data_IF_886467636092
#
_entry.id   IF_886467636092
#
_cell.length_a   1.000
_cell.length_b   1.000
_cell.length_c   1.000
_cell.angle_alpha   90.00
_cell.angle_beta   90.00
_cell.angle_gamma   90.00
#
_symmetry.space_group_name_H-M   'P 1'
#
loop_
_entity.id
_entity.type
_entity.pdbx_description
1 polymer ?
#
# COMPACT_ATOMS: atom_id res chain seq x y z
N UNK A 1 63.11 20.31 -2.73
CA UNK A 1 62.54 20.49 -1.47
C UNK A 1 61.24 21.05 -1.46
N UNK A 2 60.87 22.58 -2.02
CA UNK A 2 59.68 23.34 -2.19
C UNK A 2 58.60 22.26 -3.01
N UNK A 3 58.86 21.30 -3.88
CA UNK A 3 57.51 20.79 -4.33
C UNK A 3 57.04 19.34 -4.01
N UNK A 4 57.18 18.78 -2.80
CA UNK A 4 56.87 17.50 -2.20
C UNK A 4 55.51 18.59 -1.04
N UNK A 5 55.74 19.58 -0.79
CA UNK A 5 55.29 20.25 0.81
C UNK A 5 53.71 20.57 -0.31
N UNK A 6 53.67 20.90 -1.66
CA UNK A 6 52.53 21.60 -2.27
C UNK A 6 51.95 20.46 -2.69
N UNK A 7 52.19 19.34 -2.94
CA UNK A 7 51.18 18.27 -2.86
C UNK A 7 50.26 17.98 -1.63
N UNK A 8 50.98 18.30 -0.65
CA UNK A 8 50.14 17.32 0.78
C UNK A 8 49.15 18.76 0.65
N UNK A 9 49.23 20.04 0.44
CA UNK A 9 48.04 21.22 1.16
C UNK A 9 47.13 20.45 -0.04
N UNK A 10 47.18 20.34 -1.30
CA UNK A 10 45.88 20.21 -2.16
C UNK A 10 45.20 19.13 -1.85
N UNK A 11 46.03 18.06 -1.35
CA UNK A 11 45.64 16.42 -1.50
C UNK A 11 44.65 16.40 0.19
N UNK A 12 45.02 16.99 1.24
CA UNK A 12 44.13 17.22 2.27
C UNK A 12 43.06 18.13 1.95
N UNK A 13 43.01 19.01 1.19
CA UNK A 13 41.88 20.03 0.34
C UNK A 13 40.71 19.09 -0.34
N UNK A 14 41.63 17.82 -1.15
CA UNK A 14 41.05 16.87 -2.13
C UNK A 14 39.83 16.31 -1.11
N UNK A 15 41.16 15.45 0.08
CA UNK A 15 40.38 14.81 0.76
C UNK A 15 39.16 14.99 1.56
N UNK A 16 39.32 16.30 2.29
CA UNK A 16 38.11 16.85 2.93
C UNK A 16 37.18 17.21 2.22
N UNK A 17 37.34 18.01 0.79
CA UNK A 17 35.96 17.49 0.30
C UNK A 17 35.57 16.24 -0.04
N UNK A 18 36.22 15.59 -0.47
CA UNK A 18 35.25 14.01 -1.19
C UNK A 18 35.02 13.77 0.29
N UNK A 19 35.66 14.10 1.48
CA UNK A 19 35.03 13.64 2.73
C UNK A 19 33.61 14.43 2.63
N UNK A 20 33.19 14.93 2.65
CA UNK A 20 32.06 16.04 2.80
C UNK A 20 30.95 15.78 1.67
N UNK A 21 32.14 15.76 0.16
CA UNK A 21 30.89 15.68 -1.05
C UNK A 21 30.32 14.00 -1.56
N UNK A 22 31.91 13.19 -1.56
CA UNK A 22 31.34 12.01 -1.66
C UNK A 22 31.06 10.96 -0.92
N UNK A 23 30.48 9.82 -1.05
CA UNK A 23 30.05 9.01 -0.28
C UNK A 23 31.20 7.81 -0.60
N UNK A 24 31.91 7.76 -1.48
CA UNK A 24 32.97 6.87 -1.32
C UNK A 24 33.30 6.42 -0.04
N UNK A 25 33.84 5.18 -0.03
CA UNK A 25 34.40 4.47 1.18
C UNK A 25 36.07 5.06 1.18
N UNK A 26 36.45 6.20 1.72
CA UNK A 26 38.09 6.62 2.17
C UNK A 26 38.81 4.78 2.40
N UNK A 27 39.53 4.76 2.11
CA UNK A 27 40.71 3.66 2.30
C UNK A 27 41.12 3.69 4.13
N UNK A 28 41.43 2.93 4.53
CA UNK A 28 42.49 3.17 5.98
C UNK A 28 43.19 4.35 5.63
N UNK A 29 43.92 3.81 4.83
CA UNK A 29 45.34 5.47 4.70
C UNK A 29 44.53 6.70 5.05
N UNK A 30 43.61 7.06 4.15
CA UNK A 30 42.95 8.15 4.34
C UNK A 30 42.31 8.76 5.41
N UNK A 31 41.68 6.97 5.83
CA UNK A 31 40.88 7.49 7.55
C UNK A 31 41.78 7.70 8.31
N UNK A 32 43.05 7.41 8.42
CA UNK A 32 43.56 7.40 9.64
C UNK A 32 44.21 9.11 9.07
N UNK A 33 44.63 9.76 7.64
CA UNK A 33 44.79 10.72 7.95
C UNK A 33 43.95 11.48 8.48
N UNK A 34 42.74 11.49 8.06
CA UNK A 34 41.23 12.52 8.60
C UNK A 34 40.81 12.19 9.98
N UNK A 35 41.59 11.34 10.60
CA UNK A 35 42.18 11.49 12.20
C UNK A 35 42.91 12.18 12.93
N UNK A 36 44.11 12.02 11.91
CA UNK A 36 45.33 13.00 12.19
C UNK A 36 45.09 14.39 12.29
N UNK A 37 44.03 15.16 11.15
CA UNK A 37 43.20 16.29 10.82
C UNK A 37 42.40 16.64 11.85
N UNK A 38 41.67 15.80 12.60
CA UNK A 38 40.52 16.12 13.44
C UNK A 38 41.25 16.33 14.62
N UNK A 39 42.57 15.41 15.26
CA UNK A 39 42.99 15.61 16.42
C UNK A 39 43.83 16.84 16.25
N UNK A 40 44.55 17.18 15.50
CA UNK A 40 45.65 18.68 15.22
C UNK A 40 44.20 19.47 14.91
N UNK A 41 43.17 19.67 14.67
CA UNK A 41 41.67 20.86 14.60
C UNK A 41 41.72 20.56 16.45
N UNK A 42 41.32 19.91 16.69
CA UNK A 42 40.95 20.27 18.46
C UNK A 42 41.59 20.33 19.31
N UNK A 43 43.38 19.99 18.58
CA UNK A 43 44.30 20.71 19.62
C UNK A 43 44.65 22.27 19.26
N UNK A 44 44.00 22.99 18.10
CA UNK A 44 44.32 24.07 17.61
C UNK A 44 42.94 24.53 18.42
N UNK A 45 41.74 23.79 18.80
CA UNK A 45 40.87 25.09 19.04
C UNK A 45 40.89 25.13 20.46
N UNK A 46 41.63 23.95 21.40
CA UNK A 46 42.23 23.86 22.71
C UNK A 46 43.02 25.55 23.05
N UNK A 47 44.26 25.42 22.07
CA UNK A 47 44.90 26.44 22.27
C UNK A 47 44.30 27.56 21.62
N UNK A 48 43.23 27.91 20.67
CA UNK A 48 42.16 29.21 20.41
C UNK A 48 41.73 29.07 22.20
N UNK A 49 41.09 28.31 23.08
CA UNK A 49 40.49 28.51 24.10
C UNK A 49 41.62 28.87 25.22
N UNK A 50 42.62 28.43 25.37
CA UNK A 50 43.55 29.05 26.41
C UNK A 50 43.60 30.33 26.46
N UNK A 51 43.98 30.94 25.05
CA UNK A 51 44.42 32.60 24.26
C UNK A 51 43.34 33.44 24.32
N UNK A 52 41.71 33.19 24.99
CA UNK A 52 41.22 33.77 25.00
C UNK A 52 40.48 34.53 25.98
N UNK A 53 42.09 35.62 26.95
CA UNK A 53 41.86 36.36 27.94
C UNK A 53 41.66 37.64 26.75
N UNK A 54 42.72 37.25 25.38
CA UNK A 54 42.83 38.31 24.35
C UNK A 54 41.65 38.63 23.97
N UNK A 55 40.60 39.68 24.23
CA UNK A 55 39.65 39.73 23.07
C UNK A 55 39.56 40.61 21.88
N UNK A 56 40.04 39.14 21.00
CA UNK A 56 40.10 39.64 19.45
C UNK A 56 38.84 38.70 19.05
N UNK A 57 38.30 39.58 18.36
CA UNK A 57 37.39 39.46 17.03
C UNK A 57 37.67 37.83 16.38
N UNK A 58 38.59 38.35 15.71
CA UNK A 58 39.41 37.07 14.81
C UNK A 58 39.45 35.49 15.63
N UNK A 59 39.46 35.34 16.83
CA UNK A 59 39.91 34.12 17.42
C UNK A 59 38.72 33.44 17.61
N UNK A 60 37.18 34.09 17.76
CA UNK A 60 36.36 33.60 17.45
C UNK A 60 35.89 32.76 16.19
N UNK A 61 36.03 33.21 15.15
CA UNK A 61 35.86 33.50 13.39
C UNK A 61 36.77 32.23 13.37
N UNK A 62 38.03 32.39 13.52
CA UNK A 62 38.91 30.95 13.39
C UNK A 62 38.61 29.94 14.05
N UNK A 63 38.08 29.85 15.47
CA UNK A 63 37.30 28.84 16.39
C UNK A 63 36.23 28.14 15.60
N UNK A 64 35.08 29.25 15.05
CA UNK A 64 34.12 28.61 14.42
C UNK A 64 34.49 27.90 12.99
N UNK A 65 35.53 28.63 12.37
CA UNK A 65 35.79 27.45 10.77
C UNK A 65 36.63 26.74 11.24
N UNK A 66 37.57 25.99 12.38
CA UNK A 66 37.93 24.95 13.16
C UNK A 66 36.83 24.27 12.81
N UNK A 67 35.96 24.26 13.87
CA UNK A 67 34.55 23.62 14.62
C UNK A 67 33.77 23.31 13.16
N UNK A 68 33.95 24.04 12.06
CA UNK A 68 32.89 23.73 11.03
C UNK A 68 34.35 22.59 10.24
N UNK A 69 35.36 22.54 10.14
CA UNK A 69 36.49 21.90 9.61
C UNK A 69 36.15 20.30 10.42
N UNK A 70 36.22 20.37 11.59
CA UNK A 70 35.94 19.03 12.71
C UNK A 70 34.85 18.33 12.20
N UNK A 71 33.38 19.04 12.37
CA UNK A 71 32.50 18.47 11.59
C UNK A 71 32.34 17.81 10.36
N UNK A 72 33.14 18.35 9.39
CA UNK A 72 33.04 17.99 7.94
C UNK A 72 34.16 16.61 7.96
N UNK A 73 35.25 17.07 8.56
CA UNK A 73 35.78 15.33 8.93
C UNK A 73 35.56 14.09 9.42
N UNK A 74 34.91 14.63 10.28
CA UNK A 74 33.97 13.53 11.70
C UNK A 74 32.63 13.10 10.39
N UNK A 75 31.94 13.76 9.92
CA UNK A 75 31.39 12.93 8.87
C UNK A 75 31.73 12.19 7.56
N UNK A 76 33.41 12.46 7.27
CA UNK A 76 34.08 11.69 6.06
C UNK A 76 34.40 10.41 7.55
N UNK A 77 34.23 10.30 8.50
CA UNK A 77 34.90 9.43 9.61
C UNK A 77 33.64 8.85 10.11
N UNK A 78 32.33 8.92 9.90
CA UNK A 78 31.19 8.27 10.75
C UNK A 78 30.69 6.74 10.08
N UNK A 79 30.67 6.32 11.51
CA UNK A 79 30.79 4.51 11.24
C UNK A 79 29.74 4.02 9.93
N UNK A 80 28.81 4.87 10.15
CA UNK A 80 27.42 4.83 8.90
C UNK A 80 27.98 4.40 7.56
N UNK A 81 29.40 5.12 7.19
CA UNK A 81 30.17 4.85 6.12
C UNK A 81 30.64 3.62 6.05
N UNK A 82 30.88 3.24 6.69
CA UNK A 82 31.89 1.62 7.14
C UNK A 82 30.65 0.38 6.91
N UNK A 83 29.90 0.67 7.35
CA UNK A 83 28.73 -0.16 7.23
C UNK A 83 28.25 -0.48 5.60
N UNK A 84 28.63 -2.06 5.42
CA UNK A 84 28.31 -2.79 4.04
C UNK A 84 26.54 -1.79 3.69
N UNK A 85 26.51 -1.74 2.09
CA UNK A 85 25.27 -1.91 2.09
C UNK A 85 24.28 -2.19 2.01
N UNK A 86 23.96 -3.71 2.30
CA UNK A 86 23.15 -4.45 2.83
C UNK A 86 23.18 -4.65 4.08
N UNK A 87 23.75 -4.22 5.13
CA UNK A 87 23.83 -4.50 6.42
C UNK A 87 22.94 -2.93 6.90
N UNK A 88 23.36 -2.00 5.68
CA UNK A 88 22.11 -0.89 6.12
C UNK A 88 20.77 -0.77 5.30
N UNK A 89 20.68 -1.63 4.44
CA UNK A 89 19.13 -2.50 4.06
C UNK A 89 18.30 -3.05 4.96
N UNK A 90 19.23 -4.11 5.69
CA UNK A 90 18.74 -4.31 6.91
C UNK A 90 18.28 -3.52 7.92
N UNK A 91 18.71 -2.64 8.23
CA UNK A 91 18.81 -1.99 9.23
C UNK A 91 17.77 -0.47 8.44
N UNK A 92 17.22 -0.27 7.60
CA UNK A 92 16.31 0.46 6.72
C UNK A 92 15.09 -0.48 7.03
N UNK A 93 15.27 -1.66 6.37
CA UNK A 93 13.62 -2.01 6.57
C UNK A 93 13.07 -2.52 7.86
N UNK A 94 14.13 -2.47 8.97
CA UNK A 94 13.44 -2.34 10.33
C UNK A 94 13.31 -1.54 10.57
N UNK A 95 13.96 -0.48 10.26
CA UNK A 95 13.55 0.87 11.07
C UNK A 95 12.06 1.56 9.93
N UNK A 96 11.89 1.55 8.79
CA UNK A 96 10.97 1.55 7.98
C UNK A 96 9.36 0.86 8.50
N UNK A 97 9.72 -0.25 8.63
CA UNK A 97 8.78 -1.44 8.65
C UNK A 97 8.04 -1.99 7.34
N UNK A 98 7.10 -2.64 7.39
CA UNK A 98 6.32 -3.05 5.78
C UNK A 98 5.85 -1.52 5.99
N UNK A 99 6.08 -0.53 5.80
CA UNK A 99 5.14 0.54 5.70
C UNK A 99 5.16 0.91 3.66
N UNK A 100 3.77 1.17 3.75
CA UNK A 100 3.30 1.88 2.22
C UNK A 100 4.08 3.13 1.94
N UNK A 101 4.61 3.20 0.45
CA UNK A 101 5.57 4.76 0.16
C UNK A 101 4.43 5.33 -0.13
N UNK A 102 4.57 6.52 0.56
CA UNK A 102 3.03 7.49 0.40
C UNK A 102 4.07 8.97 -0.85
N UNK A 103 2.98 9.12 -1.87
CA UNK A 103 3.06 9.45 -2.82
C UNK A 103 1.89 11.26 -2.85
N UNK A 104 2.59 12.43 -3.36
CA UNK A 104 3.69 13.00 -2.87
C UNK A 104 4.76 13.13 -1.68
N UNK A 105 6.05 12.54 -1.97
CA UNK A 105 6.74 12.80 -0.87
C UNK A 105 6.29 13.45 0.09
N UNK A 106 6.29 13.35 1.73
CA UNK A 106 6.02 13.65 3.03
C UNK A 106 7.20 13.22 3.96
N UNK A 107 7.60 14.46 4.77
CA UNK A 107 8.27 14.53 5.87
C UNK A 107 7.88 13.71 6.96
N UNK A 108 7.25 13.34 7.14
CA UNK A 108 6.11 12.07 8.06
C UNK A 108 6.70 10.44 7.52
N UNK A 109 6.80 10.70 6.29
CA UNK A 109 7.41 9.02 6.27
C UNK A 109 8.80 8.92 6.14
N UNK A 110 9.15 7.76 7.06
CA UNK A 110 10.27 7.41 7.02
C UNK A 110 11.60 6.88 5.61
N UNK A 111 10.87 6.71 4.79
CA UNK A 111 11.74 6.28 3.43
C UNK A 111 11.74 7.53 2.85
N UNK A 112 11.30 8.62 2.68
CA UNK A 112 12.09 10.04 2.27
C UNK A 112 13.15 10.67 3.20
N UNK A 113 12.36 10.35 4.41
CA UNK A 113 13.56 10.92 5.20
C UNK A 113 15.04 10.46 5.48
N UNK A 114 15.15 8.97 4.73
CA UNK A 114 15.71 8.53 4.61
C UNK A 114 17.14 8.69 3.68
N UNK A 115 16.08 9.13 2.69
CA UNK A 115 16.74 9.09 1.58
C UNK A 115 17.21 10.74 1.08
N UNK A 116 16.97 11.49 2.17
CA UNK A 116 17.68 12.74 2.27
C UNK A 116 18.86 12.86 3.04
N UNK A 117 18.99 11.58 3.90
CA UNK A 117 20.65 12.08 4.91
C UNK A 117 21.72 12.20 4.03
N UNK A 118 22.07 11.14 3.06
CA UNK A 118 23.25 11.13 1.63
C UNK A 118 22.73 10.67 0.65
N UNK A 119 23.62 10.82 -0.49
CA UNK A 119 23.75 10.03 -1.50
C UNK A 119 23.74 8.75 -1.85
N UNK A 120 24.70 8.04 -0.92
CA UNK A 120 24.51 6.69 -0.50
C UNK A 120 23.47 5.71 -0.17
N UNK A 121 22.65 6.76 0.64
CA UNK A 121 21.51 5.96 1.56
C UNK A 121 20.34 6.34 0.26
N UNK A 122 20.38 7.17 -0.06
CA UNK A 122 19.14 7.34 -1.30
C UNK A 122 18.93 6.21 -2.44
N UNK A 123 20.12 6.30 -2.80
CA UNK A 123 20.71 4.64 -3.83
C UNK A 123 20.59 4.00 -3.34
N UNK A 124 20.80 3.43 -2.17
CA UNK A 124 20.70 1.98 -1.22
C UNK A 124 18.78 1.86 -1.62
N UNK A 125 18.04 2.82 -1.12
CA UNK A 125 16.91 2.83 -1.30
C UNK A 125 16.10 3.04 -2.57
N UNK A 126 16.39 3.52 -3.38
CA UNK A 126 15.99 3.48 -5.08
C UNK A 126 16.32 2.41 -5.64
N UNK A 127 17.44 1.69 -5.40
CA UNK A 127 18.05 0.29 -6.33
C UNK A 127 17.20 -0.94 -5.20
N UNK A 128 16.77 -0.99 -4.24
CA UNK A 128 15.87 -1.65 -3.72
C UNK A 128 14.53 -2.14 -3.52
N UNK A 129 14.09 -3.04 -4.51
CA UNK A 129 12.82 -3.25 -5.09
C UNK A 129 11.86 -3.25 -3.73
N UNK A 130 12.28 -3.75 -2.22
CA UNK A 130 11.18 -4.47 -1.74
C UNK A 130 10.99 -2.65 -0.69
N UNK A 131 11.34 -1.37 -1.11
CA UNK A 131 10.82 -0.19 -0.71
C UNK A 131 9.65 0.02 -1.68
N UNK A 132 9.67 -0.59 -3.02
CA UNK A 132 8.67 0.02 -3.89
C UNK A 132 7.63 -0.76 -4.22
N UNK A 133 7.02 -2.05 -3.18
CA UNK A 133 6.36 -2.61 -3.42
C UNK A 133 4.97 -2.40 -2.95
N UNK A 134 4.95 -1.25 -2.12
CA UNK A 134 3.87 -1.05 -1.73
C UNK A 134 3.43 0.51 -2.50
N UNK A 135 2.59 1.85 -2.75
CA UNK A 135 2.09 2.50 -3.52
C UNK A 135 1.31 3.41 -3.08
N UNK A 136 1.09 4.50 -2.28
CA UNK A 136 -0.03 4.89 -2.20
C UNK A 136 -0.32 6.32 -2.37
N UNK A 137 -0.98 6.55 -3.55
CA UNK A 137 -0.78 8.01 -3.98
C UNK A 137 -2.27 8.59 -2.97
N UNK A 138 -1.93 9.42 -2.48
CA UNK A 138 -2.77 10.40 -1.34
C UNK A 138 -3.08 11.94 -1.89
N UNK A 139 -2.24 12.79 -2.48
CA UNK A 139 -2.61 14.20 -2.92
C UNK A 139 -2.82 14.56 -4.52
N UNK A 140 -3.48 14.03 -5.52
CA UNK A 140 -3.87 14.54 -6.83
C UNK A 140 -3.76 16.12 -7.19
N UNK A 141 -2.92 17.04 -6.44
CA UNK A 141 -2.91 17.81 -6.89
C UNK A 141 -1.33 18.88 -7.64
N UNK A 142 -0.65 17.76 -7.08
CA UNK A 142 0.98 17.38 -7.78
C UNK A 142 1.13 17.10 -8.75
N UNK A 143 0.40 16.31 -9.70
CA UNK A 143 0.18 15.33 -10.64
C UNK A 143 1.45 14.76 -11.73
N UNK A 144 2.06 15.70 -12.75
CA UNK A 144 2.98 15.91 -13.59
C UNK A 144 4.09 15.41 -12.93
N UNK A 145 4.42 16.15 -11.75
CA UNK A 145 5.79 15.27 -11.25
C UNK A 145 5.42 14.00 -10.88
N UNK A 146 4.37 13.52 -10.04
CA UNK A 146 4.19 12.62 -9.46
C UNK A 146 4.48 11.48 -10.66
N UNK A 147 3.36 11.44 -11.97
CA UNK A 147 3.24 10.58 -12.86
C UNK A 147 4.80 10.89 -14.17
N UNK A 148 5.75 11.35 -13.44
CA UNK A 148 6.90 10.62 -13.98
C UNK A 148 7.82 9.94 -13.27
N UNK A 149 7.68 9.99 -11.49
CA UNK A 149 8.24 9.58 -10.37
C UNK A 149 7.43 8.12 -10.50
N UNK A 150 5.95 7.94 -10.67
CA UNK A 150 5.58 6.17 -10.67
C UNK A 150 5.91 5.75 -11.93
N UNK A 151 6.03 6.16 -13.06
CA UNK A 151 6.67 5.44 -14.15
C UNK A 151 8.12 5.45 -13.60
N UNK A 152 8.56 5.75 -13.16
CA UNK A 152 10.44 5.99 -12.40
C UNK A 152 10.26 3.99 -11.78
N UNK A 153 9.48 4.62 -10.69
CA UNK A 153 9.22 3.65 -10.55
C UNK A 153 8.77 2.07 -10.50
N UNK A 154 7.64 2.58 -11.24
CA UNK A 154 7.29 1.00 -12.18
C UNK A 154 8.36 0.18 -13.11
N UNK A 155 9.15 1.51 -13.83
CA UNK A 155 10.18 0.88 -15.01
C UNK A 155 11.49 0.93 -14.42
N UNK A 156 12.11 1.50 -13.14
CA UNK A 156 13.16 0.94 -12.76
C UNK A 156 13.84 0.41 -11.46
N UNK A 157 12.88 1.20 -10.53
CA UNK A 157 12.91 1.10 -9.02
C UNK A 157 12.74 -0.54 -8.49
N UNK A 158 11.39 -0.84 -8.90
CA UNK A 158 10.64 -1.90 -8.68
C UNK A 158 11.24 -3.37 -8.92
N UNK A 159 12.53 -3.13 -9.42
CA UNK A 159 13.19 -4.47 -10.09
C UNK A 159 11.66 -5.44 -11.04
N UNK A 160 12.00 -6.47 -10.68
CA UNK A 160 11.07 -7.28 -11.30
C UNK A 160 10.31 -7.88 -9.38
N UNK A 161 9.97 -7.13 -8.77
CA UNK A 161 8.92 -7.01 -7.76
C UNK A 161 7.73 -7.05 -8.11
N UNK A 162 6.72 -7.54 -7.66
CA UNK A 162 4.82 -7.43 -7.72
C UNK A 162 4.99 -5.95 -7.30
N UNK A 163 4.20 -5.22 -7.43
CA UNK A 163 3.40 -3.79 -7.19
C UNK A 163 1.84 -3.46 -6.79
N UNK A 164 1.83 -3.52 -5.30
CA UNK A 164 0.77 -3.07 -4.82
C UNK A 164 0.28 -1.23 -5.17
N UNK A 165 -0.29 -1.00 -5.58
CA UNK A 165 -0.73 0.29 -6.08
C UNK A 165 -2.07 0.84 -5.58
N UNK A 166 -2.39 1.91 -4.72
CA UNK A 166 -3.46 2.95 -5.10
C UNK A 166 -3.56 4.11 -5.31
N UNK A 167 -4.38 4.36 -6.07
CA UNK A 167 -4.34 5.66 -6.65
C UNK A 167 -5.42 6.61 -6.08
N UNK A 168 -4.99 7.87 -6.08
CA UNK A 168 -5.13 9.00 -5.47
C UNK A 168 -7.21 8.79 -5.62
N UNK A 169 -7.29 9.60 -4.57
CA UNK A 169 -9.16 9.56 -3.81
C UNK A 169 -9.78 10.25 -4.56
N UNK A 170 -8.99 11.52 -5.34
CA UNK A 170 -9.87 12.21 -5.88
C UNK A 170 -9.29 12.48 -7.44
N UNK A 171 -9.25 11.23 -8.06
CA UNK A 171 -8.48 11.48 -9.77
C UNK A 171 -9.62 12.21 -10.85
N UNK A 172 -9.02 12.88 -11.36
CA UNK A 172 -9.23 13.82 -12.53
C UNK A 172 -9.17 12.31 -13.81
N UNK A 173 -10.17 12.69 -14.50
CA UNK A 173 -9.89 12.03 -15.89
C UNK A 173 -8.33 11.89 -16.27
N UNK A 174 -7.53 12.34 -16.09
CA UNK A 174 -6.05 12.53 -16.70
C UNK A 174 -5.64 11.41 -15.74
N UNK A 175 -5.75 11.68 -14.44
CA UNK A 175 -4.64 10.40 -13.25
C UNK A 175 -5.20 9.26 -13.84
N UNK A 176 -6.26 8.94 -14.16
CA UNK A 176 -6.64 7.86 -14.66
C UNK A 176 -6.49 7.24 -16.21
N UNK A 177 -6.42 7.91 -17.04
CA UNK A 177 -5.46 7.40 -18.11
C UNK A 177 -4.05 7.59 -18.09
N UNK A 178 -3.51 7.88 -17.02
CA UNK A 178 -2.05 7.76 -16.77
C UNK A 178 -1.66 6.66 -15.92
N UNK A 179 -2.85 6.54 -15.03
CA UNK A 179 -2.81 5.25 -14.50
C UNK A 179 -3.47 3.64 -15.66
N UNK A 180 -4.26 3.86 -16.41
CA UNK A 180 -4.41 3.15 -16.98
C UNK A 180 -3.18 2.68 -17.80
N UNK A 181 -2.70 3.62 -18.23
CA UNK A 181 -1.20 3.76 -19.28
C UNK A 181 -0.50 2.94 -18.47
N UNK A 182 0.29 3.06 -17.34
CA UNK A 182 0.66 2.30 -16.15
C UNK A 182 0.69 1.22 -16.30
N UNK A 183 -0.64 0.92 -16.09
CA UNK A 183 -1.01 -0.96 -16.08
C UNK A 183 -1.15 -1.39 -17.55
N UNK A 184 -1.10 -0.83 -18.43
CA UNK A 184 -0.81 -1.33 -19.39
C UNK A 184 0.57 -1.62 -20.31
N UNK A 185 1.43 -1.12 -19.51
CA UNK A 185 2.72 -0.48 -19.89
C UNK A 185 3.30 -1.64 -18.76
N UNK A 186 2.64 -1.86 -17.86
CA UNK A 186 3.23 -2.84 -16.88
C UNK A 186 2.32 -4.12 -16.39
N UNK A 187 1.65 -4.53 -17.07
CA UNK A 187 0.57 -5.48 -16.47
C UNK A 187 1.46 -6.76 -15.72
N UNK A 188 2.51 -7.16 -16.00
CA UNK A 188 2.95 -8.14 -15.11
C UNK A 188 3.77 -8.10 -13.77
N UNK A 189 3.33 -6.77 -13.66
CA UNK A 189 4.15 -5.79 -12.69
C UNK A 189 2.70 -6.18 -11.37
N UNK A 190 1.77 -6.13 -11.58
CA UNK A 190 1.02 -5.58 -10.67
C UNK A 190 0.10 -6.88 -10.31
N UNK A 191 0.36 -6.47 -8.68
CA UNK A 191 -0.25 -7.94 -7.70
C UNK A 191 -1.69 -7.72 -7.10
N UNK A 192 -1.64 -6.17 -6.19
CA UNK A 192 -2.43 -5.75 -6.24
C UNK A 192 -2.71 -4.21 -6.42
N UNK A 193 -4.22 -4.29 -6.49
CA UNK A 193 -4.51 -2.93 -7.56
C UNK A 193 -5.87 -2.27 -6.78
N UNK A 194 -6.01 -1.31 -6.37
CA UNK A 194 -7.19 -0.40 -5.97
C UNK A 194 -7.72 0.64 -6.84
N UNK A 195 -8.97 0.31 -7.27
CA UNK A 195 -9.08 1.17 -8.03
C UNK A 195 -10.89 2.13 -7.30
N UNK A 196 -10.49 3.23 -7.53
CA UNK A 196 -11.49 4.36 -6.86
C UNK A 196 -12.41 5.45 -7.39
N UNK A 197 -13.30 4.74 -7.42
CA UNK A 197 -14.39 5.26 -8.59
C UNK A 197 -15.32 6.69 -7.82
N UNK A 198 -15.55 7.85 -8.74
CA UNK A 198 -16.08 9.30 -8.05
C UNK A 198 -16.64 9.70 -9.18
N UNK A 199 -17.30 10.54 -9.17
CA UNK A 199 -18.52 10.79 -9.67
C UNK A 199 -17.72 11.45 -11.16
N UNK A 200 -16.58 11.67 -11.29
CA UNK A 200 -15.60 11.98 -12.58
C UNK A 200 -14.95 10.68 -13.28
N UNK A 201 -15.53 9.34 -12.70
CA UNK A 201 -14.87 8.30 -13.71
C UNK A 201 -15.16 8.35 -14.83
N UNK A 202 -14.41 7.96 -15.92
CA UNK A 202 -14.41 8.16 -16.99
C UNK A 202 -15.44 6.76 -17.54
N UNK A 203 -16.09 7.32 -19.12
CA UNK A 203 -17.11 5.94 -19.07
C UNK A 203 -16.22 5.59 -20.23
N UNK A 204 -14.84 5.33 -20.18
CA UNK A 204 -14.42 4.85 -21.56
C UNK A 204 -13.57 3.31 -20.92
N UNK A 205 -13.59 3.38 -19.82
CA UNK A 205 -12.92 2.23 -19.39
C UNK A 205 -13.01 0.56 -19.84
N UNK A 206 -14.28 0.36 -20.42
CA UNK A 206 -15.16 -0.48 -20.92
C UNK A 206 -13.64 -1.13 -22.18
N UNK A 207 -13.61 -0.42 -23.31
CA UNK A 207 -12.56 -0.51 -24.02
C UNK A 207 -11.21 -0.63 -23.80
N UNK A 208 -10.63 -0.28 -22.88
CA UNK A 208 -9.70 -0.18 -22.48
C UNK A 208 -8.59 -0.82 -21.62
N UNK A 209 -8.77 -2.03 -21.02
CA UNK A 209 -8.49 -2.81 -20.28
C UNK A 209 -8.31 -4.55 -20.38
N UNK A 210 -8.28 -4.77 -21.80
CA UNK A 210 -8.31 -6.03 -22.53
C UNK A 210 -6.79 -6.85 -22.05
N UNK A 211 -6.40 -6.13 -21.16
CA UNK A 211 -4.98 -6.77 -20.99
C UNK A 211 -5.28 -7.86 -19.47
N UNK A 212 -4.61 -9.07 -19.94
CA UNK A 212 -4.44 -10.09 -18.95
C UNK A 212 -3.70 -9.65 -17.58
N UNK A 213 -3.96 -9.52 -16.36
CA UNK A 213 -2.89 -9.26 -15.56
C UNK A 213 -3.14 -10.41 -14.72
N UNK A 214 -2.36 -10.84 -14.86
CA UNK A 214 -1.83 -12.29 -14.97
C UNK A 214 -1.55 -11.99 -13.72
N UNK A 215 -0.65 -12.10 -13.16
CA UNK A 215 -0.05 -11.54 -11.96
C UNK A 215 -1.11 -10.97 -10.31
N UNK A 216 -1.88 -10.34 -10.88
CA UNK A 216 -2.89 -9.63 -10.10
C UNK A 216 -3.81 -10.66 -9.21
N UNK A 217 -3.36 -10.79 -7.74
CA UNK A 217 -4.09 -11.15 -6.82
C UNK A 217 -4.94 -10.80 -6.43
N UNK A 218 -5.06 -9.49 -5.73
CA UNK A 218 -6.22 -8.91 -5.06
C UNK A 218 -6.03 -7.66 -5.79
N UNK A 219 -7.38 -7.56 -5.88
CA UNK A 219 -8.81 -6.53 -6.38
C UNK A 219 -9.30 -5.69 -5.45
N UNK A 220 -8.87 -4.76 -5.41
CA UNK A 220 -9.34 -3.57 -4.31
C UNK A 220 -11.09 -2.50 -5.27
N UNK A 221 -12.23 -2.43 -5.12
CA UNK A 221 -12.56 -1.71 -5.86
C UNK A 221 -13.34 -0.57 -4.67
N UNK A 222 -13.48 0.55 -5.03
CA UNK A 222 -14.17 1.47 -4.02
C UNK A 222 -15.07 2.65 -5.23
N UNK A 223 -16.60 2.15 -4.74
CA UNK A 223 -17.70 2.90 -5.67
C UNK A 223 -18.06 4.27 -4.88
N UNK A 224 -17.38 5.58 -4.87
CA UNK A 224 -18.42 6.55 -4.37
C UNK A 224 -18.69 7.58 -5.30
N UNK A 225 -19.98 8.35 -4.96
CA UNK A 225 -20.16 8.91 -5.20
C UNK A 225 -20.61 10.47 -4.16
N UNK A 226 -20.26 10.99 -4.59
CA UNK A 226 -20.83 12.95 -3.88
C UNK A 226 -22.08 13.31 -4.04
N UNK A 227 -23.28 12.43 -4.34
CA UNK A 227 -24.60 13.03 -5.33
C UNK A 227 -25.83 12.05 -5.47
N UNK A 228 -26.55 12.53 -6.24
CA UNK A 228 -27.10 11.41 -7.15
C UNK A 228 -26.82 10.74 -8.20
N UNK A 229 -25.66 10.07 -7.73
CA UNK A 229 -25.28 9.40 -9.15
C UNK A 229 -26.25 9.08 -10.05
N UNK A 230 -26.54 9.84 -11.20
CA UNK A 230 -27.64 8.62 -12.10
C UNK A 230 -26.96 8.03 -12.59
N UNK A 231 -25.47 7.88 -13.08
CA UNK A 231 -25.16 6.83 -14.38
C UNK A 231 -25.00 5.69 -13.76
N UNK A 232 -24.38 4.46 -14.82
CA UNK A 232 -23.58 3.53 -13.87
C UNK A 232 -22.04 3.25 -13.76
N UNK A 233 -21.81 2.35 -12.76
CA UNK A 233 -20.53 2.15 -12.52
C UNK A 233 -19.69 2.01 -14.19
N UNK A 234 -18.57 2.49 -14.24
CA UNK A 234 -17.55 1.87 -15.39
C UNK A 234 -17.52 0.30 -15.44
N UNK A 235 -18.23 0.15 -16.35
CA UNK A 235 -18.02 -1.92 -16.72
C UNK A 235 -16.67 -2.06 -17.09
N UNK A 236 -16.12 -2.90 -15.84
CA UNK A 236 -14.96 -3.53 -15.64
C UNK A 236 -14.89 -5.08 -15.90
N UNK A 237 -13.94 -5.32 -16.80
CA UNK A 237 -13.79 -6.83 -17.44
C UNK A 237 -12.54 -6.96 -16.77
N UNK A 238 -12.52 -7.79 -15.79
CA UNK A 238 -10.80 -8.46 -15.32
C UNK A 238 -11.48 -10.17 -15.36
N UNK A 239 -12.64 -10.82 -16.08
CA UNK A 239 -12.37 -11.74 -16.39
C UNK A 239 -11.27 -13.14 -17.26
N UNK A 240 -10.48 -12.16 -17.83
CA UNK A 240 -9.13 -12.76 -18.16
C UNK A 240 -8.11 -13.07 -17.57
N UNK A 241 -7.90 -12.51 -16.13
CA UNK A 241 -6.87 -12.56 -15.40
C UNK A 241 -7.13 -13.88 -14.25
N UNK A 242 -6.56 -14.87 -14.32
CA UNK A 242 -6.64 -16.16 -13.86
C UNK A 242 -5.57 -16.25 -12.43
N UNK A 243 -5.11 -14.92 -11.89
CA UNK A 243 -4.34 -15.20 -10.75
C UNK A 243 -4.97 -14.48 -9.56
N UNK A 244 -6.20 -13.50 -10.02
CA UNK A 244 -7.12 -12.97 -8.46
C UNK A 244 -7.95 -14.10 -8.07
N UNK A 245 -7.90 -14.09 -6.51
CA UNK A 245 -8.56 -15.22 -5.15
C UNK A 245 -8.66 -14.04 -4.57
N UNK A 246 -8.40 -12.69 -4.53
CA UNK A 246 -9.12 -12.14 -3.24
C UNK A 246 -9.95 -10.77 -4.01
N UNK A 247 -11.47 -10.28 -3.49
CA UNK A 247 -11.54 -9.60 -3.98
C UNK A 247 -12.19 -8.67 -3.21
N UNK A 248 -12.36 -7.13 -3.22
CA UNK A 248 -13.08 -6.16 -2.00
C UNK A 248 -13.57 -5.13 -2.69
N UNK A 249 -15.03 -4.96 -2.28
CA UNK A 249 -15.72 -4.03 -3.37
C UNK A 249 -16.31 -2.79 -2.31
N UNK A 250 -16.18 -1.91 -1.58
CA UNK A 250 -16.98 -1.32 -1.61
C UNK A 250 -17.69 -0.08 -1.94
N UNK A 251 -18.47 0.31 -1.22
CA UNK A 251 -19.27 1.33 -1.45
C UNK A 251 -19.48 2.39 -0.66
N UNK A 252 -19.26 3.39 -1.01
CA UNK A 252 -19.42 4.73 0.24
C UNK A 252 -21.13 5.40 0.28
N UNK A 253 -21.40 5.33 -1.08
CA UNK A 253 -23.02 5.76 -1.10
C UNK A 253 -24.08 4.72 -1.07
N UNK A 254 -24.94 4.83 -0.61
CA UNK A 254 -26.29 3.88 -0.02
C UNK A 254 -26.98 4.10 -1.43
N UNK A 255 -26.74 5.33 -2.62
CA UNK A 255 -27.37 5.53 -3.58
C UNK A 255 -27.07 4.99 -4.61
N UNK A 256 -26.45 3.48 -4.73
CA UNK A 256 -26.17 2.90 -5.63
C UNK A 256 -27.38 2.55 -6.57
N UNK A 257 -28.05 2.57 -7.83
CA UNK A 257 -28.78 1.81 -8.59
C UNK A 257 -28.63 0.73 -8.22
N UNK A 258 -29.71 -0.40 -7.91
CA UNK A 258 -29.79 -1.91 -8.24
C UNK A 258 -29.06 -2.30 -9.54
N UNK A 259 -28.15 -3.45 -9.55
CA UNK A 259 -27.34 -3.97 -10.59
C UNK A 259 -25.82 -3.23 -10.79
N UNK A 260 -25.83 -2.32 -10.01
CA UNK A 260 -24.51 -2.25 -10.45
C UNK A 260 -22.95 -3.14 -10.64
N UNK A 261 -23.12 -3.87 -9.94
CA UNK A 261 -22.36 -5.09 -9.64
C UNK A 261 -22.35 -5.98 -11.25
N UNK A 262 -23.56 -5.68 -12.28
CA UNK A 262 -23.53 -6.47 -13.04
C UNK A 262 -22.55 -5.78 -14.53
N UNK A 263 -22.31 -4.20 -13.57
CA UNK A 263 -21.12 -4.10 -14.66
C UNK A 263 -19.32 -3.93 -14.52
N UNK A 264 -19.51 -5.14 -12.82
CA UNK A 264 -17.84 -5.54 -12.46
C UNK A 264 -17.86 -6.81 -12.90
N UNK A 265 -17.23 -7.56 -14.73
CA UNK A 265 -16.99 -8.62 -14.73
C UNK A 265 -15.11 -9.08 -13.92
N UNK A 266 -15.58 -10.08 -12.92
CA UNK A 266 -14.64 -10.75 -11.78
C UNK A 266 -14.26 -12.13 -12.48
N UNK A 267 -13.46 -12.94 -12.16
CA UNK A 267 -13.77 -14.09 -12.75
C UNK A 267 -13.88 -14.68 -11.39
N UNK A 268 -15.26 -14.76 -11.07
CA UNK A 268 -15.66 -15.30 -9.83
C UNK A 268 -15.55 -16.87 -9.23
N UNK A 269 -15.06 -17.62 -10.33
CA UNK A 269 -14.97 -19.23 -9.74
C UNK A 269 -13.88 -19.54 -9.54
N UNK A 270 -12.97 -18.55 -9.41
CA UNK A 270 -11.24 -18.37 -8.38
C UNK A 270 -11.67 -17.74 -7.47
N UNK A 271 -12.24 -16.95 -7.31
CA UNK A 271 -12.03 -16.29 -5.83
C UNK A 271 -12.44 -17.10 -4.71
N UNK A 272 -10.94 -16.79 -3.50
CA UNK A 272 -11.49 -17.57 -2.51
C UNK A 272 -11.39 -16.60 -1.31
N UNK A 273 -11.35 -15.32 -1.97
CA UNK A 273 -11.70 -14.30 -0.61
C UNK A 273 -12.81 -13.25 -1.41
N UNK A 274 -14.13 -12.61 -0.75
CA UNK A 274 -15.03 -12.03 -1.10
C UNK A 274 -15.20 -11.09 0.02
N UNK A 275 -15.33 -9.51 -0.02
CA UNK A 275 -15.53 -8.94 1.03
C UNK A 275 -16.56 -7.51 -0.25
N UNK A 276 -17.99 -7.69 -0.03
CA UNK A 276 -18.67 -6.79 -0.38
C UNK A 276 -19.38 -5.60 0.18
N UNK A 277 -19.09 -4.92 -0.22
CA UNK A 277 -20.33 -3.70 1.11
C UNK A 277 -21.40 -3.44 -0.07
N UNK A 278 -22.43 -3.04 0.32
CA UNK A 278 -23.61 -2.57 0.33
C UNK A 278 -24.47 -3.44 -0.77
N UNK A 279 -24.65 -4.21 -0.75
CA UNK A 279 -25.57 -5.31 -2.28
C UNK A 279 -26.67 -5.72 -2.01
N UNK A 280 -27.43 -5.84 -2.97
CA UNK A 280 -28.51 -6.50 -2.38
C UNK A 280 -28.43 -8.16 -2.43
N UNK A 281 -29.75 -8.86 -1.81
CA UNK A 281 -29.59 -10.37 -1.76
C UNK A 281 -29.36 -10.76 -3.34
N UNK A 282 -30.58 -10.39 -3.84
CA UNK A 282 -30.87 -10.46 -5.09
C UNK A 282 -29.59 -10.09 -6.13
N UNK A 283 -28.67 -9.26 -6.13
CA UNK A 283 -26.92 -8.93 -6.82
C UNK A 283 -26.09 -10.08 -6.52
N UNK A 284 -26.68 -10.40 -5.30
CA UNK A 284 -25.26 -11.22 -4.32
C UNK A 284 -25.90 -12.86 -4.93
N UNK A 285 -27.05 -13.23 -4.99
CA UNK A 285 -27.22 -14.68 -5.79
C UNK A 285 -26.47 -15.33 -6.51
N UNK A 286 -26.39 -14.61 -7.87
CA UNK A 286 -25.92 -14.76 -8.87
C UNK A 286 -24.43 -15.02 -8.85
N UNK A 287 -23.43 -14.20 -8.02
CA UNK A 287 -21.83 -13.65 -7.80
C UNK A 287 -21.88 -15.26 -6.81
N UNK A 288 -22.34 -15.54 -5.43
CA UNK A 288 -21.85 -16.60 -4.90
C UNK A 288 -22.58 -17.55 -5.61
N UNK A 289 -22.76 -17.90 -6.19
CA UNK A 289 -23.28 -19.14 -7.37
C UNK A 289 -21.74 -19.63 -8.43
N UNK A 290 -21.53 -18.24 -8.71
CA UNK A 290 -19.95 -18.65 -9.41
C UNK A 290 -18.95 -18.63 -8.81
N UNK A 291 -18.96 -18.47 -7.16
CA UNK A 291 -17.84 -18.69 -6.45
C UNK A 291 -17.58 -20.48 -6.21
N UNK A 292 -17.01 -20.99 -7.02
CA UNK A 292 -17.64 -22.43 -6.30
C UNK A 292 -16.08 -22.68 -5.09
N UNK A 293 -15.48 -22.23 -5.06
CA UNK A 293 -13.59 -22.45 -3.99
C UNK A 293 -13.59 -20.83 -3.39
N UNK A 294 -14.60 -20.11 -3.02
CA UNK A 294 -14.62 -19.20 -1.88
C UNK A 294 -14.85 -20.05 -0.71
N UNK A 295 -13.45 -19.38 0.53
CA UNK A 295 -13.21 -20.31 1.36
C UNK A 295 -13.71 -18.61 2.97
N UNK A 296 -13.54 -17.14 2.54
CA UNK A 296 -14.06 -16.03 3.39
C UNK A 296 -14.96 -15.33 2.56
N UNK A 297 -16.06 -14.91 3.02
CA UNK A 297 -16.72 -14.22 2.46
C UNK A 297 -17.79 -13.02 3.11
N UNK A 298 -17.20 -11.57 3.60
CA UNK A 298 -17.94 -10.67 3.87
C UNK A 298 -18.80 -10.13 3.47
N UNK A 299 -20.25 -9.51 3.39
CA UNK A 299 -21.17 -8.98 2.76
C UNK A 299 -21.65 -8.18 3.71
N UNK A 300 -21.77 -6.91 3.50
CA UNK A 300 -23.08 -5.40 4.20
C UNK A 300 -23.96 -5.78 2.78
N UNK A 301 -25.20 -5.85 3.31
CA UNK A 301 -26.80 -5.84 2.40
C UNK A 301 -27.10 -4.64 2.71
N UNK A 302 -28.04 -4.26 1.88
CA UNK A 302 -28.42 -2.71 1.57
C UNK A 302 -29.87 -2.69 2.65
N UNK A 303 -30.16 -1.54 3.18
CA UNK A 303 -31.61 -1.40 3.94
C UNK A 303 -32.64 -1.40 3.27
N UNK A 304 -32.97 -1.77 2.17
CA UNK A 304 -34.14 -1.06 0.98
C UNK A 304 -34.65 -2.33 0.40
N UNK A 305 -34.36 -3.77 0.41
CA UNK A 305 -34.67 -4.54 -0.12
C UNK A 305 -35.94 -5.46 0.27
N UNK A 306 -37.07 -4.99 -0.65
CA UNK A 306 -38.05 -5.34 -0.39
C UNK A 306 -38.91 -6.92 -1.53
N UNK A 307 -37.07 -7.84 -1.94
CA UNK A 307 -37.26 -8.70 -2.57
C UNK A 307 -37.82 -9.61 -1.86
N UNK A 308 -38.84 -10.51 -2.14
CA UNK A 308 -39.06 -11.97 -1.68
C UNK A 308 -38.79 -12.79 -3.01
N UNK A 309 -37.61 -13.82 -2.26
CA UNK A 309 -37.08 -14.90 -3.08
C UNK A 309 -38.55 -15.32 -3.72
N UNK A 310 -38.03 -15.46 -5.44
CA UNK A 310 -38.72 -16.34 -5.93
C UNK A 310 -38.75 -17.72 -4.85
N UNK A 311 -39.80 -18.61 -5.14
CA UNK A 311 -40.18 -19.71 -4.73
C UNK A 311 -39.20 -20.57 -5.96
N UNK A 312 -38.42 -21.21 -5.07
CA UNK A 312 -38.06 -22.35 -6.15
C UNK A 312 -36.39 -22.38 -6.91
N UNK A 313 -36.24 -21.01 -6.42
CA UNK A 313 -34.43 -20.69 -6.36
C UNK A 313 -33.59 -21.94 -6.52
N UNK A 314 -32.59 -22.63 -7.53
CA UNK A 314 -31.70 -22.98 -6.76
C UNK A 314 -30.84 -23.02 -5.84
N UNK A 315 -30.18 -24.44 -5.05
CA UNK A 315 -29.13 -24.19 -3.62
C UNK A 315 -28.26 -24.10 -4.37
N UNK A 316 -27.19 -22.86 -3.41
CA UNK A 316 -26.12 -22.07 -3.37
C UNK A 316 -25.27 -23.52 -2.78
N UNK A 317 -24.24 -23.79 -3.58
CA UNK A 317 -23.61 -24.39 -3.06
C UNK A 317 -21.90 -23.83 -2.91
N UNK A 318 -21.43 -23.94 -1.52
CA UNK A 318 -20.20 -23.20 -1.19
C UNK A 318 -19.62 -24.28 -0.37
N UNK A 319 -18.97 -25.37 -1.24
CA UNK A 319 -18.39 -26.83 -0.27
C UNK A 319 -17.01 -25.94 0.46
N UNK A 320 -16.17 -24.96 0.16
CA UNK A 320 -15.19 -24.89 0.84
C UNK A 320 -15.14 -23.56 1.55
N UNK A 321 -16.57 -22.31 1.80
CA UNK A 321 -16.62 -21.74 2.55
C UNK A 321 -16.54 -21.73 3.90
N UNK A 322 -15.45 -21.70 4.92
CA UNK A 322 -14.77 -21.69 6.11
C UNK A 322 -15.51 -20.57 6.74
N UNK A 323 -15.65 -19.08 6.65
CA UNK A 323 -16.29 -18.10 7.16
C UNK A 323 -16.89 -17.19 6.45
N UNK A 324 -18.38 -16.70 7.01
CA UNK A 324 -19.21 -16.28 6.15
C UNK A 324 -19.57 -15.25 7.39
N UNK A 325 -19.70 -13.54 6.86
CA UNK A 325 -19.97 -12.98 8.18
C UNK A 325 -20.46 -12.01 7.26
N UNK A 326 -21.66 -11.78 7.94
CA UNK A 326 -23.06 -10.65 7.11
C UNK A 326 -22.69 -9.62 7.98
N UNK A 327 -23.15 -8.15 7.47
CA UNK A 327 -22.95 -6.87 8.09
C UNK A 327 -24.37 -6.35 7.81
N UNK A 328 -25.57 -6.91 8.28
CA UNK A 328 -26.63 -6.26 8.12
C UNK A 328 -26.46 -4.90 8.82
N UNK A 329 -27.32 -4.12 8.02
CA UNK A 329 -28.15 -2.76 8.82
C UNK A 329 -29.26 -3.23 9.75
N UNK A 330 -28.92 -2.19 10.37
CA UNK A 330 -29.79 -2.53 11.51
C UNK A 330 -31.52 -2.90 11.25
N UNK A 331 -31.75 -3.70 11.56
CA UNK A 331 -33.52 -4.16 11.09
C UNK A 331 -33.69 -4.75 9.98
N UNK A 332 -32.61 -5.26 9.31
CA UNK A 332 -32.68 -6.09 7.88
C UNK A 332 -33.66 -7.35 7.99
N UNK A 333 -34.36 -7.28 7.12
CA UNK A 333 -35.25 -8.96 6.97
C UNK A 333 -34.79 -9.90 5.99
N UNK A 334 -33.59 -9.32 5.57
CA UNK A 334 -33.85 -9.50 3.48
C UNK A 334 -32.94 -10.66 3.49
N UNK A 335 -31.85 -11.01 4.71
CA UNK A 335 -30.62 -11.96 4.18
C UNK A 335 -31.54 -13.14 4.95
N UNK A 336 -32.50 -13.60 4.95
CA UNK A 336 -33.08 -14.72 5.49
C UNK A 336 -33.25 -15.77 4.37
N UNK A 337 -33.66 -15.12 3.15
CA UNK A 337 -33.84 -15.63 1.90
C UNK A 337 -32.68 -16.76 1.13
N UNK A 338 -31.60 -15.32 1.61
CA UNK A 338 -30.15 -15.59 0.78
C UNK A 338 -29.62 -17.15 1.91
N UNK A 339 -30.01 -16.83 2.94
CA UNK A 339 -29.56 -18.20 4.03
C UNK A 339 -30.27 -19.42 3.72
N UNK A 340 -31.37 -19.36 3.50
CA UNK A 340 -32.17 -20.75 3.18
C UNK A 340 -31.79 -21.11 2.17
N UNK A 341 -31.17 -20.39 1.09
CA UNK A 341 -30.24 -20.64 -0.33
C UNK A 341 -28.61 -21.73 0.01
N UNK A 342 -28.27 -21.70 0.80
CA UNK A 342 -27.15 -21.70 1.03
C UNK A 342 -26.66 -23.39 1.83
N UNK A 343 -25.66 -23.88 1.16
CA UNK A 343 -25.19 -24.97 1.36
C UNK A 343 -23.56 -25.11 1.90
N UNK A 344 -23.48 -25.20 2.81
CA UNK A 344 -21.92 -24.85 3.30
C UNK A 344 -21.11 -25.86 4.04
N UNK A 345 -21.04 -27.01 3.37
CA UNK A 345 -21.11 -27.88 4.40
C UNK A 345 -19.14 -27.71 5.23
N UNK A 346 -18.34 -26.89 5.06
CA UNK A 346 -17.01 -26.31 5.55
C UNK A 346 -17.10 -25.44 6.80
N UNK A 347 -18.39 -24.70 6.48
CA UNK A 347 -18.32 -23.48 7.58
C UNK A 347 -18.20 -23.95 8.91
N UNK A 348 -17.03 -22.70 9.41
CA UNK A 348 -16.46 -23.08 10.66
C UNK A 348 -17.00 -21.72 11.77
N UNK A 349 -17.32 -20.63 10.85
CA UNK A 349 -17.18 -19.48 11.36
C UNK A 349 -18.74 -18.79 10.66
N UNK A 350 -19.90 -17.96 11.40
CA UNK A 350 -20.64 -17.63 11.03
C UNK A 350 -21.01 -16.28 11.76
N UNK A 351 -20.79 -15.21 11.20
CA UNK A 351 -21.03 -14.18 12.29
C UNK A 351 -21.94 -13.07 11.53
N UNK A 352 -22.56 -12.78 12.62
CA UNK A 352 -23.65 -11.80 12.24
C UNK A 352 -23.40 -10.32 13.42
N UNK A 353 -23.37 -9.58 12.43
CA UNK A 353 -23.19 -8.01 13.19
C UNK A 353 -24.38 -7.05 14.17
N UNK A 354 -25.59 -7.84 13.74
CA UNK A 354 -26.53 -7.60 14.04
C UNK A 354 -27.18 -8.01 15.73
N UNK A 355 -27.10 -6.52 16.43
CA UNK A 355 -27.82 -7.09 18.19
C UNK A 355 -29.17 -7.53 17.86
N UNK A 356 -30.19 -7.16 17.05
CA UNK A 356 -30.99 -7.76 17.20
C UNK A 356 -31.59 -9.04 16.19
N UNK A 357 -30.69 -9.87 16.13
CA UNK A 357 -31.06 -11.20 15.71
C UNK A 357 -32.73 -11.67 15.82
N UNK A 358 -33.45 -11.72 14.67
CA UNK A 358 -35.11 -11.81 15.09
C UNK A 358 -35.05 -13.92 14.56
N UNK A 359 -35.86 -14.32 15.73
CA UNK A 359 -36.61 -16.07 15.16
C UNK A 359 -36.38 -16.43 14.42
N UNK A 360 -36.96 -15.65 13.34
CA UNK A 360 -36.95 -16.00 12.10
C UNK A 360 -35.57 -16.45 11.39
N UNK A 361 -34.65 -15.07 11.57
CA UNK A 361 -33.24 -15.86 10.84
C UNK A 361 -32.96 -16.58 11.62
N UNK A 362 -32.74 -16.94 13.42
CA UNK A 362 -32.33 -18.14 13.77
C UNK A 362 -33.35 -19.53 13.56
N UNK A 363 -34.13 -19.11 13.11
CA UNK A 363 -34.52 -20.58 12.45
C UNK A 363 -33.91 -21.20 10.96
N UNK A 364 -33.62 -20.13 10.37
CA UNK A 364 -33.12 -20.28 8.88
C UNK A 364 -31.73 -20.55 8.94
N UNK A 365 -30.96 -20.48 9.72
CA UNK A 365 -29.78 -20.46 10.09
C UNK A 365 -29.47 -21.83 10.64
N UNK A 366 -30.71 -22.33 11.77
CA UNK A 366 -30.46 -23.73 12.02
C UNK A 366 -30.98 -24.79 11.12
N UNK A 367 -31.69 -24.19 10.02
CA UNK A 367 -32.30 -24.98 8.65
C UNK A 367 -30.97 -25.76 8.05
N UNK A 368 -30.28 -24.04 8.01
CA UNK A 368 -28.90 -24.48 6.84
C UNK A 368 -27.64 -25.01 7.58
N UNK A 369 -27.65 -25.30 8.93
CA UNK A 369 -26.75 -26.16 9.87
C UNK A 369 -26.88 -27.43 9.53
N UNK A 370 -28.31 -27.59 9.76
CA UNK A 370 -28.57 -29.01 9.78
C UNK A 370 -28.66 -29.72 7.69
N UNK A 371 -28.74 -28.48 7.06
CA UNK A 371 -28.62 -28.66 5.69
C UNK A 371 -27.36 -29.32 4.97
N UNK A 372 -26.55 -28.55 5.93
CA UNK A 372 -25.24 -28.37 5.38
C UNK A 372 -24.08 -29.25 6.54
N UNK A 373 -24.66 -29.78 7.41
CA UNK A 373 -24.35 -31.21 8.38
C UNK A 373 -22.96 -30.60 8.81
N UNK A 374 -23.14 -28.71 9.48
CA UNK A 374 -21.40 -28.36 9.95
C UNK A 374 -22.12 -29.07 11.32
N UNK A 375 -20.63 -28.26 12.02
CA UNK A 375 -20.90 -28.49 13.87
C UNK A 375 -22.30 -27.45 13.88
N UNK A 376 -22.59 -27.96 15.18
CA UNK A 376 -23.54 -27.17 16.18
C UNK A 376 -23.48 -26.06 16.92
N UNK A 377 -22.21 -25.90 17.09
CA UNK A 377 -21.25 -24.98 18.00
C UNK A 377 -20.97 -24.07 17.35
N UNK A 378 -21.30 -24.00 15.99
CA UNK A 378 -21.22 -22.75 15.39
C UNK A 378 -22.06 -21.56 15.87
N UNK A 379 -23.34 -21.88 16.80
CA UNK A 379 -24.33 -20.74 16.95
C UNK A 379 -23.68 -20.30 18.62
N UNK A 380 -22.23 -20.84 18.85
CA UNK A 380 -22.22 -20.61 20.49
C UNK A 380 -21.06 -19.50 20.29
N UNK A 381 -20.31 -19.48 18.69
CA UNK A 381 -19.25 -18.66 18.67
C UNK A 381 -19.42 -17.64 18.42
N UNK A 382 -21.14 -16.79 18.30
CA UNK A 382 -21.46 -15.55 17.84
C UNK A 382 -21.00 -15.15 18.87
N UNK A 383 -19.41 -14.28 18.78
CA UNK A 383 -19.34 -13.12 19.96
C UNK A 383 -20.51 -12.06 19.74
N UNK A 384 -21.74 -12.09 20.71
CA UNK A 384 -22.25 -11.17 21.08
C UNK A 384 -21.39 -9.81 21.88
N UNK A 385 -20.71 -9.73 20.90
CA UNK A 385 -20.13 -8.25 21.29
C UNK A 385 -21.34 -7.19 21.85
N UNK A 386 -22.26 -7.52 23.36
CA UNK A 386 -22.92 -6.63 23.69
C UNK A 386 -22.09 -5.36 23.82
#
# INVERSE_FOLDING_TARGET
MKAEEWTDANRIEELEHRATSSNELLSDKEQLLLRNLIIGAEGYIKYLEEDILRPVIDLQTCRVEALCRIERLRTGTAIHRKVPSEILLEIFMESIGVSRVYLPPSRMHSIWSLMQVCSRWRQIILSAPVFWKEIQVLDSRKQESLNVLIHDIFSHRGGGCLISYQPPFIANEHIWNDFLDLIKTHPERLKHIEFVFGDYSPSFIHDTLPITLNQLELIWIVLQSRGIYNGHPPSMNFFKSKSIREATIFTQDQCLKPGWLDHISLPWSQLTELTIDSITTTALIPVLRECAILVECTVMIQWHEYSQATPGEPQIHLDYLQSLTFLPPAGSRSIQSLIDLLTVPALKTLSFKDKNLNESLAESINRTIVRSRCSPDLLNSGTIGI
#
